data_IF_476001378763
#
_entry.id   IF_476001378763
#
_cell.length_a   1.000
_cell.length_b   1.000
_cell.length_c   1.000
_cell.angle_alpha   90.00
_cell.angle_beta   90.00
_cell.angle_gamma   90.00
#
_symmetry.space_group_name_H-M   'P 1'
#
loop_
_entity.id
_entity.type
_entity.pdbx_description
1 polymer ?
#
# COMPACT_ATOMS: atom_id res chain seq x y z
N UNK A 1 -7.01 11.49 18.82
CA UNK A 1 -6.95 12.36 17.81
C UNK A 1 -7.16 10.92 16.54
N UNK A 2 -8.29 11.61 15.16
CA UNK A 2 -8.74 10.72 14.86
C UNK A 2 -7.57 10.17 13.55
N UNK A 3 -7.77 8.80 13.35
CA UNK A 3 -6.98 8.37 12.21
C UNK A 3 -7.19 9.02 11.35
N UNK A 4 -6.51 9.18 10.34
CA UNK A 4 -6.58 10.10 8.95
C UNK A 4 -5.86 8.74 7.79
N UNK A 5 -6.73 8.71 6.56
CA UNK A 5 -6.09 8.03 5.54
C UNK A 5 -5.54 8.86 4.46
N UNK A 6 -4.60 8.26 4.15
CA UNK A 6 -3.04 9.29 3.06
C UNK A 6 -2.94 7.96 2.18
N UNK A 7 -3.42 8.41 0.56
CA UNK A 7 -3.17 7.67 -0.28
C UNK A 7 -1.19 8.85 -0.55
N UNK A 8 -0.54 7.25 -1.07
CA UNK A 8 0.52 8.02 -1.91
C UNK A 8 0.09 6.82 -3.12
N UNK A 9 0.28 7.23 -4.44
CA UNK A 9 0.14 6.76 -5.58
C UNK A 9 1.21 6.92 -6.68
N UNK A 10 2.26 5.79 -6.76
CA UNK A 10 2.80 5.79 -7.85
C UNK A 10 2.59 5.45 -9.45
N UNK A 11 2.33 6.36 -10.14
CA UNK A 11 1.56 6.17 -11.28
C UNK A 11 2.82 6.28 -12.77
N UNK A 12 3.30 5.28 -13.30
CA UNK A 12 3.81 5.66 -14.63
C UNK A 12 3.49 5.11 -15.80
N UNK A 13 2.96 5.60 -16.84
CA UNK A 13 2.13 5.22 -18.15
C UNK A 13 2.51 5.77 -19.55
N UNK A 14 2.91 5.24 -20.57
CA UNK A 14 2.73 5.20 -21.91
C UNK A 14 2.40 6.97 -22.63
N UNK A 15 2.52 7.82 -22.86
CA UNK A 15 2.49 8.81 -24.26
C UNK A 15 2.73 9.89 -23.08
N UNK A 16 3.72 10.84 -23.82
CA UNK A 16 4.29 12.26 -23.86
C UNK A 16 3.34 13.33 -23.43
N UNK A 17 2.51 13.46 -22.08
CA UNK A 17 2.06 14.37 -21.20
C UNK A 17 1.86 14.27 -19.68
N UNK A 18 3.53 13.88 -19.26
CA UNK A 18 3.77 13.63 -18.13
C UNK A 18 2.92 14.16 -16.84
N UNK A 19 3.53 15.45 -16.98
CA UNK A 19 2.75 16.30 -15.61
C UNK A 19 1.04 16.40 -15.64
N UNK A 20 0.42 16.39 -16.75
CA UNK A 20 -0.87 16.73 -17.19
C UNK A 20 -1.17 15.41 -16.44
N UNK A 21 -0.74 14.38 -16.72
CA UNK A 21 -1.64 12.93 -16.04
C UNK A 21 -1.18 12.58 -15.21
N UNK A 22 -0.21 12.85 -14.22
CA UNK A 22 0.12 12.66 -12.97
C UNK A 22 -1.09 13.15 -11.89
N UNK A 23 -1.48 14.37 -12.41
CA UNK A 23 -1.97 15.30 -11.87
C UNK A 23 -3.47 14.55 -11.81
N UNK A 24 -4.39 13.97 -13.16
CA UNK A 24 -5.41 13.62 -13.46
C UNK A 24 -5.17 12.00 -12.78
N UNK A 25 -4.22 11.11 -12.49
CA UNK A 25 -4.26 10.11 -11.88
C UNK A 25 -4.51 10.54 -10.57
N UNK A 26 -3.57 11.57 -10.08
CA UNK A 26 -3.80 12.14 -8.51
C UNK A 26 -5.75 12.16 -8.08
N UNK A 27 -6.25 13.05 -9.09
CA UNK A 27 -7.38 13.51 -8.77
C UNK A 27 -8.51 12.44 -8.79
N UNK A 28 -8.22 11.59 -9.70
CA UNK A 28 -9.00 10.41 -10.08
C UNK A 28 -8.84 9.62 -8.49
N UNK A 29 -7.58 9.15 -8.03
CA UNK A 29 -7.00 8.88 -6.65
C UNK A 29 -7.99 9.70 -5.60
N UNK A 30 -7.68 11.05 -5.92
CA UNK A 30 -8.76 11.34 -4.98
C UNK A 30 -10.07 11.55 -4.77
N UNK A 31 -10.63 11.15 -6.14
CA UNK A 31 -11.72 11.26 -6.24
C UNK A 31 -12.43 9.27 -5.61
N UNK A 32 -11.59 8.52 -6.00
CA UNK A 32 -11.94 6.96 -5.86
C UNK A 32 -11.99 7.27 -4.46
N UNK A 33 -10.57 8.00 -3.48
CA UNK A 33 -10.62 7.93 -1.87
C UNK A 33 -12.13 8.05 -1.75
N UNK A 34 -12.55 9.44 -1.72
CA UNK A 34 -13.89 10.15 -1.32
C UNK A 34 -15.14 9.17 -1.79
N UNK A 35 -15.18 8.96 -2.81
CA UNK A 35 -16.33 7.87 -2.99
C UNK A 35 -16.63 6.56 -2.80
N UNK A 36 -14.92 5.88 -2.78
CA UNK A 36 -14.94 4.14 -2.28
C UNK A 36 -14.30 3.97 -0.76
N UNK A 37 -13.84 5.38 -0.61
CA UNK A 37 -13.30 5.12 1.06
C UNK A 37 -13.39 6.06 1.54
N UNK A 38 -15.05 6.71 1.80
CA UNK A 38 -15.38 8.23 2.46
C UNK A 38 -15.45 7.65 3.55
N UNK A 39 -15.89 6.60 4.20
CA UNK A 39 -16.02 5.99 5.74
C UNK A 39 -14.95 6.19 6.40
N UNK A 40 -13.71 6.47 6.14
CA UNK A 40 -12.19 7.10 6.39
C UNK A 40 -12.46 8.16 6.25
N UNK A 41 -11.88 8.84 7.34
CA UNK A 41 -11.30 10.59 7.45
C UNK A 41 -10.06 10.75 6.49
N UNK A 42 -10.34 11.23 5.53
CA UNK A 42 -9.26 11.58 4.32
C UNK A 42 -8.19 12.91 5.57
N UNK A 43 -6.73 12.61 5.84
CA UNK A 43 -5.91 13.91 6.06
C UNK A 43 -5.53 14.85 4.83
N UNK A 44 -5.27 14.10 3.93
CA UNK A 44 -4.44 14.94 2.99
C UNK A 44 -4.97 14.13 1.43
N UNK A 45 -4.87 15.03 0.08
CA UNK A 45 -5.02 14.98 -1.00
C UNK A 45 -3.38 13.84 -1.41
N UNK A 46 -4.11 12.65 -2.41
CA UNK A 46 -2.67 12.04 -2.30
C UNK A 46 -1.99 12.74 -3.33
N UNK A 47 -0.76 12.20 -3.09
CA UNK A 47 0.41 12.56 -3.44
C UNK A 47 0.91 11.37 -4.18
N UNK A 48 2.28 11.69 -5.26
CA UNK A 48 2.83 10.82 -5.77
C UNK A 48 4.23 11.09 -6.71
N UNK A 49 5.03 10.24 -6.95
CA UNK A 49 6.17 10.58 -7.63
C UNK A 49 5.68 10.11 -8.92
N UNK A 50 6.31 10.83 -10.16
CA UNK A 50 6.53 9.83 -11.42
C UNK A 50 7.72 10.17 -12.27
N UNK A 51 7.87 9.10 -13.09
CA UNK A 51 9.19 9.64 -13.56
C UNK A 51 8.99 11.03 -14.59
N UNK A 52 10.36 11.52 -14.39
CA UNK A 52 10.44 12.93 -15.29
C UNK A 52 11.32 12.74 -16.36
N UNK A 53 11.37 13.39 -17.53
CA UNK A 53 11.78 13.33 -18.23
C UNK A 53 12.73 11.77 -19.22
N UNK A 54 11.93 11.03 -20.15
CA UNK A 54 12.32 10.76 -21.01
C UNK A 54 11.26 9.71 -22.36
N UNK A 55 11.49 9.73 -23.49
CA UNK A 55 10.33 9.33 -24.39
C UNK A 55 10.81 7.80 -24.29
N UNK A 56 9.56 7.14 -24.12
CA UNK A 56 9.78 5.61 -23.84
C UNK A 56 10.72 4.85 -24.60
N UNK A 57 10.78 5.34 -25.86
CA UNK A 57 11.93 4.86 -26.75
C UNK A 57 13.35 5.46 -26.11
N UNK A 58 14.02 5.84 -25.63
CA UNK A 58 14.86 6.56 -25.06
C UNK A 58 14.89 6.04 -23.96
N UNK A 59 14.57 5.86 -23.33
CA UNK A 59 14.95 5.01 -21.54
C UNK A 59 14.78 3.71 -22.28
N UNK A 60 14.11 2.57 -22.65
CA UNK A 60 14.22 1.33 -23.66
C UNK A 60 15.40 1.75 -24.94
N UNK A 61 15.18 2.28 -25.35
CA UNK A 61 16.45 2.54 -26.53
C UNK A 61 17.91 3.13 -26.31
N UNK A 62 17.78 3.54 -24.99
CA UNK A 62 19.46 3.94 -24.13
C UNK A 62 19.63 2.51 -23.74
N UNK A 63 19.35 1.70 -23.21
CA UNK A 63 19.22 0.13 -22.33
C UNK A 63 19.72 -0.39 -23.88
N UNK A 64 18.90 -0.51 -25.00
CA UNK A 64 19.06 -1.44 -26.41
C UNK A 64 20.12 -0.74 -27.47
N UNK A 65 20.42 0.59 -26.83
CA UNK A 65 21.45 1.25 -27.62
C UNK A 65 22.73 0.93 -27.53
N UNK A 66 22.93 0.98 -26.00
CA UNK A 66 23.92 0.16 -25.32
C UNK A 66 24.34 -0.88 -25.15
N UNK A 67 23.01 -1.61 -25.50
CA UNK A 67 23.56 -3.68 -25.73
C UNK A 67 23.28 -4.21 -27.06
N UNK A 68 23.04 -2.86 -27.84
CA UNK A 68 22.61 -3.70 -29.45
C UNK A 68 22.63 -2.42 -30.43
N UNK A 69 23.98 -2.31 -30.28
CA UNK A 69 25.17 -0.95 -31.30
C UNK A 69 25.15 -1.86 -32.81
N UNK A 70 25.01 -2.84 -32.77
CA UNK A 70 25.50 -3.88 -33.93
C UNK A 70 24.66 -4.75 -34.58
N UNK A 71 23.08 -4.39 -34.11
CA UNK A 71 21.85 -5.48 -34.83
C UNK A 71 21.30 -4.30 -35.82
N UNK A 72 21.25 -5.11 -37.42
CA UNK A 72 21.10 -4.70 -38.56
C UNK A 72 19.44 -4.51 -38.69
N UNK A 73 19.21 -3.55 -39.36
CA UNK A 73 17.63 -2.45 -39.28
C UNK A 73 16.87 -3.75 -40.16
N UNK A 74 17.66 -4.63 -40.72
CA UNK A 74 16.85 -5.62 -41.58
C UNK A 74 16.79 -7.06 -40.61
N UNK A 75 16.94 -7.06 -39.50
CA UNK A 75 16.93 -8.14 -38.52
C UNK A 75 15.69 -7.96 -38.00
N UNK A 76 15.48 -9.31 -38.13
CA UNK A 76 13.86 -10.38 -37.59
C UNK A 76 13.89 -9.43 -35.96
N UNK A 77 14.98 -9.39 -35.07
CA UNK A 77 15.12 -8.88 -33.45
C UNK A 77 14.41 -7.41 -33.56
N UNK A 78 15.48 -6.94 -34.54
CA UNK A 78 15.45 -4.72 -34.52
C UNK A 78 13.34 -4.77 -34.61
N UNK A 79 12.97 -5.20 -35.57
CA UNK A 79 11.67 -5.00 -36.04
C UNK A 79 10.67 -5.35 -35.10
N UNK A 80 11.09 -6.76 -34.42
CA UNK A 80 10.16 -6.87 -33.14
C UNK A 80 10.08 -6.04 -32.22
N UNK A 81 11.05 -6.07 -32.25
CA UNK A 81 11.46 -4.87 -30.96
C UNK A 81 10.82 -3.27 -31.32
N UNK A 82 10.68 -2.51 -32.09
CA UNK A 82 10.25 -1.78 -32.74
C UNK A 82 8.52 -1.80 -32.57
N UNK A 83 8.05 -2.76 -32.56
CA UNK A 83 6.62 -3.28 -32.67
C UNK A 83 5.93 -3.27 -31.59
N UNK A 84 6.87 -3.93 -30.35
CA UNK A 84 6.42 -3.76 -29.31
C UNK A 84 6.71 -2.26 -28.59
N UNK A 85 7.39 -1.58 -28.64
CA UNK A 85 7.61 -0.80 -28.47
C UNK A 85 6.96 0.94 -28.76
N UNK A 86 6.30 0.50 -30.33
CA UNK A 86 5.01 1.13 -30.94
C UNK A 86 3.98 1.13 -30.44
N UNK A 87 3.70 -0.34 -29.90
CA UNK A 87 2.02 -0.72 -29.62
C UNK A 87 1.54 -1.17 -30.96
N UNK A 88 1.95 -1.74 -31.65
CA UNK A 88 1.50 -2.15 -32.82
C UNK A 88 1.84 -3.77 -32.93
N UNK A 89 1.91 -4.68 -31.43
CA UNK A 89 1.71 -5.53 -31.28
C UNK A 89 0.61 -6.42 -32.12
N UNK A 90 -0.61 -6.37 -32.57
CA UNK A 90 -1.74 -6.06 -33.58
C UNK A 90 -1.44 -6.98 -34.96
N UNK A 91 -0.29 -6.61 -35.40
CA UNK A 91 0.09 -7.17 -36.60
C UNK A 91 1.08 -8.07 -36.60
N UNK A 92 1.59 -8.45 -35.60
CA UNK A 92 2.80 -9.77 -35.25
C UNK A 92 1.69 -10.88 -35.56
N UNK A 93 2.23 -12.31 -36.63
CA UNK A 93 1.63 -13.15 -36.85
C UNK A 93 2.28 -14.38 -35.75
N UNK A 94 1.28 -15.19 -35.24
CA UNK A 94 1.80 -16.16 -34.10
C UNK A 94 2.35 -17.47 -34.28
N UNK A 95 3.65 -17.18 -35.51
CA UNK A 95 4.83 -17.76 -35.21
C UNK A 95 6.08 -16.83 -34.82
N UNK A 96 5.32 -15.49 -34.91
CA UNK A 96 6.46 -14.05 -34.42
C UNK A 96 6.54 -14.06 -33.01
N UNK A 97 5.33 -14.78 -32.21
CA UNK A 97 5.53 -14.71 -31.00
C UNK A 97 6.29 -16.17 -29.98
N UNK A 98 6.26 -16.88 -30.64
CA UNK A 98 7.02 -18.37 -30.40
C UNK A 98 8.42 -17.70 -30.84
N UNK A 99 9.13 -16.95 -31.46
CA UNK A 99 10.46 -16.10 -31.78
C UNK A 99 11.00 -15.61 -30.28
N UNK A 100 9.85 -15.00 -29.59
CA UNK A 100 9.90 -13.82 -28.43
C UNK A 100 10.62 -13.93 -27.53
N UNK A 101 10.10 -15.73 -26.95
CA UNK A 101 11.32 -16.40 -25.56
C UNK A 101 12.61 -16.13 -25.90
N UNK A 102 13.08 -16.31 -26.65
CA UNK A 102 14.68 -16.28 -27.10
C UNK A 102 15.56 -14.77 -27.03
N UNK A 103 14.83 -14.01 -27.58
CA UNK A 103 14.95 -12.64 -27.18
C UNK A 103 15.04 -11.67 -25.83
N UNK A 104 14.32 -12.36 -25.37
CA UNK A 104 14.00 -11.82 -24.01
C UNK A 104 14.93 -12.62 -22.59
N UNK A 105 15.14 -13.75 -22.90
CA UNK A 105 15.77 -14.29 -22.16
C UNK A 105 17.40 -13.67 -21.99
N UNK A 106 17.76 -13.35 -23.01
CA UNK A 106 19.22 -12.32 -23.80
C UNK A 106 18.95 -10.89 -23.06
N UNK A 107 18.02 -10.62 -22.64
CA UNK A 107 17.62 -9.15 -22.83
C UNK A 107 17.80 -9.31 -20.77
N UNK A 108 17.09 -9.73 -20.23
CA UNK A 108 17.38 -10.27 -18.47
C UNK A 108 18.14 -10.90 -17.80
N UNK A 109 18.53 -11.41 -18.94
CA UNK A 109 19.76 -12.66 -17.68
C UNK A 109 20.97 -11.50 -17.03
N UNK A 110 20.63 -10.24 -17.50
CA UNK A 110 22.05 -8.95 -16.66
C UNK A 110 21.60 -7.96 -16.26
N UNK A 111 20.04 -7.70 -16.27
CA UNK A 111 19.13 -6.41 -16.12
C UNK A 111 19.18 -6.48 -14.28
N UNK A 112 20.40 -6.12 -13.52
CA UNK A 112 20.41 -5.74 -12.21
C UNK A 112 20.58 -4.37 -12.44
N UNK A 113 18.76 -3.88 -11.76
CA UNK A 113 17.93 -2.91 -10.94
C UNK A 113 18.77 -2.16 -9.66
N UNK A 114 19.94 -1.29 -10.14
CA UNK A 114 20.09 -0.89 -8.35
C UNK A 114 19.31 0.44 -8.46
N UNK A 115 18.43 -0.09 -7.60
CA UNK A 115 17.10 0.72 -6.90
C UNK A 115 17.86 1.73 -6.18
N UNK A 116 19.09 1.77 -5.77
CA UNK A 116 19.79 2.70 -4.85
C UNK A 116 20.11 3.95 -5.75
N UNK A 117 20.03 4.09 -6.79
CA UNK A 117 20.44 5.28 -7.69
C UNK A 117 19.52 6.25 -8.33
N UNK A 118 18.24 5.71 -8.05
CA UNK A 118 16.83 6.05 -8.53
C UNK A 118 16.38 7.62 -7.74
N UNK A 119 16.37 8.51 -8.59
CA UNK A 119 16.10 10.10 -7.75
C UNK A 119 14.54 9.59 -7.73
N UNK A 120 13.39 8.96 -8.39
CA UNK A 120 12.31 9.06 -8.02
C UNK A 120 12.04 8.18 -7.02
N UNK A 121 12.60 6.90 -6.80
CA UNK A 121 12.58 6.14 -5.88
C UNK A 121 12.50 7.06 -4.33
N UNK A 122 14.17 7.57 -4.31
CA UNK A 122 14.70 9.16 -3.43
C UNK A 122 12.84 10.07 -3.06
N UNK A 123 12.67 10.40 -3.79
CA UNK A 123 11.60 11.30 -3.86
C UNK A 123 10.42 10.67 -2.97
N UNK A 124 10.04 8.92 -3.71
CA UNK A 124 8.60 8.71 -3.57
C UNK A 124 9.29 8.25 -1.82
N UNK A 125 10.63 7.99 -1.70
CA UNK A 125 10.54 7.21 -0.10
C UNK A 125 10.90 8.94 0.74
N UNK A 126 11.22 9.78 0.64
CA UNK A 126 11.34 10.73 1.31
C UNK A 126 9.64 11.24 1.88
N UNK A 127 8.72 11.63 0.30
CA UNK A 127 7.19 11.83 0.80
C UNK A 127 6.73 10.80 1.50
N UNK A 128 7.31 9.50 1.37
CA UNK A 128 6.06 8.64 2.64
C UNK A 128 6.91 8.63 3.84
N UNK A 129 8.12 9.22 4.12
CA UNK A 129 8.92 8.92 5.38
C UNK A 129 7.94 10.49 5.66
N UNK A 130 8.14 11.91 5.34
CA UNK A 130 6.75 12.82 5.35
C UNK A 130 5.56 12.49 6.00
N UNK A 131 5.07 11.71 4.89
CA UNK A 131 3.60 11.19 6.38
C UNK A 131 3.52 10.18 6.71
N UNK A 132 4.56 9.34 7.28
CA UNK A 132 4.73 8.42 8.37
C UNK A 132 5.04 9.26 9.63
N UNK A 133 5.73 9.91 9.42
CA UNK A 133 5.61 10.95 10.64
C UNK A 133 4.41 11.20 11.23
N UNK A 134 3.39 11.64 10.54
CA UNK A 134 1.62 11.38 10.69
C UNK A 134 1.28 10.35 11.38
N UNK A 135 0.00 10.71 12.16
CA UNK A 135 -0.47 9.65 12.83
C UNK A 135 -1.69 8.97 11.49
N UNK A 136 -1.08 9.02 10.28
CA UNK A 136 -2.19 8.35 8.93
C UNK A 136 -1.73 7.07 8.94
N UNK A 137 -2.91 6.62 8.68
CA UNK A 137 -2.87 5.16 7.63
C UNK A 137 -2.49 5.43 6.29
N UNK A 138 -1.58 4.65 5.62
CA UNK A 138 -0.44 5.17 4.56
C UNK A 138 -1.34 3.84 3.62
N UNK A 139 -1.49 3.72 2.47
CA UNK A 139 -2.13 2.80 1.35
C UNK A 139 -0.93 3.29 0.09
N UNK A 140 -0.08 2.32 -0.20
CA UNK A 140 0.81 2.46 -1.41
C UNK A 140 0.29 2.10 -2.86
N UNK A 141 -0.10 2.81 -3.52
CA UNK A 141 -0.65 2.25 -4.59
C UNK A 141 0.10 2.48 -5.92
N UNK A 142 0.87 1.18 -6.49
CA UNK A 142 1.40 0.50 -7.45
C UNK A 142 0.39 0.31 -8.72
N UNK A 143 0.94 0.98 -10.12
CA UNK A 143 0.67 0.76 -11.51
C UNK A 143 1.26 -0.42 -12.05
N UNK A 144 1.03 -1.04 -12.71
CA UNK A 144 2.20 -1.69 -13.65
C UNK A 144 3.65 -1.31 -13.42
N UNK A 145 4.78 -0.84 -13.85
CA UNK A 145 5.85 -0.55 -13.13
C UNK A 145 5.81 0.17 -12.43
N UNK A 146 5.32 0.89 -12.02
CA UNK A 146 4.59 1.39 -10.24
C UNK A 146 5.32 0.47 -9.27
N UNK A 147 4.78 -0.81 -9.39
CA UNK A 147 4.73 -2.00 -8.48
C UNK A 147 6.11 -2.35 -7.91
N UNK A 148 7.36 -1.93 -9.15
CA UNK A 148 8.16 -2.21 -8.51
C UNK A 148 8.89 -1.15 -7.35
N UNK A 149 8.44 -0.09 -7.46
CA UNK A 149 8.77 1.48 -6.50
C UNK A 149 8.13 0.92 -5.47
N UNK A 150 6.52 0.43 -5.19
CA UNK A 150 5.95 1.01 -4.12
C UNK A 150 6.11 -0.65 -3.62
N UNK A 151 6.81 -1.99 -4.25
CA UNK A 151 6.96 -3.06 -3.15
C UNK A 151 8.60 -2.63 -2.51
N UNK A 152 9.02 -1.94 -2.85
CA UNK A 152 11.06 -2.01 -2.44
C UNK A 152 9.76 -0.34 -1.16
N UNK A 153 9.22 0.41 -1.50
CA UNK A 153 9.14 1.39 -0.27
C UNK A 153 8.38 0.47 0.45
N UNK A 154 7.52 -0.52 0.56
CA UNK A 154 6.95 -1.23 1.43
C UNK A 154 7.93 -2.10 2.00
N UNK A 155 8.69 -2.61 1.67
CA UNK A 155 9.60 -3.76 2.18
C UNK A 155 11.02 -2.69 2.60
N UNK A 156 10.82 -2.13 2.61
CA UNK A 156 12.18 -1.00 3.19
C UNK A 156 11.43 -0.19 4.41
N UNK A 157 10.00 0.31 4.11
CA UNK A 157 9.33 0.84 5.65
C UNK A 157 9.36 -0.05 6.95
N UNK A 158 8.81 -1.03 6.15
CA UNK A 158 8.45 -2.40 7.32
C UNK A 158 9.91 -2.96 8.10
N UNK A 159 10.76 -2.96 7.35
CA UNK A 159 12.17 -3.55 7.69
C UNK A 159 12.50 -2.46 8.57
N UNK A 160 12.57 -0.78 8.28
CA UNK A 160 13.67 -0.05 8.80
C UNK A 160 12.84 1.27 9.53
N UNK A 161 11.98 1.51 9.29
CA UNK A 161 10.74 2.88 9.81
C UNK A 161 10.56 2.37 11.46
N UNK A 162 11.06 3.28 12.13
CA UNK A 162 11.08 3.65 13.77
C UNK A 162 9.81 5.29 13.70
N UNK A 163 9.16 4.88 14.18
CA UNK A 163 8.27 6.24 14.86
C UNK A 163 8.62 6.99 15.78
N UNK A 164 8.24 8.09 16.14
CA UNK A 164 9.04 9.55 16.70
C UNK A 164 9.03 8.39 18.40
N UNK A 165 7.99 8.33 18.56
CA UNK A 165 8.01 7.20 19.90
C UNK A 165 8.88 6.19 20.08
N UNK A 166 9.62 5.31 19.52
CA UNK A 166 10.52 4.34 19.21
C UNK A 166 9.95 3.19 18.67
N UNK A 167 8.52 3.19 18.39
CA UNK A 167 7.83 1.74 17.84
C UNK A 167 8.17 1.52 16.56
N UNK A 168 8.31 0.29 16.36
CA UNK A 168 8.86 -0.25 14.93
C UNK A 168 7.94 -0.58 13.77
N UNK A 169 7.87 -0.02 12.77
CA UNK A 169 6.49 -0.03 11.36
C UNK A 169 6.72 -1.78 11.35
N UNK A 170 7.67 -2.48 12.02
CA UNK A 170 7.43 -4.26 11.52
C UNK A 170 6.48 -4.29 12.99
N UNK A 171 6.18 -4.31 13.86
CA UNK A 171 5.41 -4.53 14.91
C UNK A 171 3.85 -3.94 14.65
N UNK A 172 3.74 -2.66 14.19
CA UNK A 172 2.99 -1.43 13.98
C UNK A 172 2.73 -1.48 12.33
N UNK A 173 2.41 -1.96 11.90
CA UNK A 173 2.34 -1.30 10.73
C UNK A 173 1.18 -0.65 9.83
N UNK A 174 1.45 0.55 10.02
CA UNK A 174 0.71 1.46 9.67
C UNK A 174 0.33 2.05 8.07
N UNK A 175 1.22 1.12 7.41
CA UNK A 175 1.40 1.19 5.55
C UNK A 175 0.74 -0.26 5.12
N UNK A 176 0.53 -0.02 4.00
CA UNK A 176 -0.03 -0.88 3.51
C UNK A 176 0.25 -1.02 1.65
N UNK A 177 0.29 -2.01 1.32
CA UNK A 177 0.46 -1.98 -0.52
C UNK A 177 -0.90 -2.26 -1.40
N UNK A 178 -1.57 -1.75 -2.34
CA UNK A 178 -2.29 -2.11 -3.33
C UNK A 178 -1.49 -1.88 -4.48
N UNK A 179 -1.12 -3.32 -4.83
CA UNK A 179 -0.72 -3.70 -6.06
C UNK A 179 -1.72 -3.87 -7.81
N UNK A 180 -2.02 -2.95 -8.41
CA UNK A 180 -2.49 -3.20 -9.66
C UNK A 180 -1.70 -3.25 -10.86
N UNK A 181 -2.46 -4.48 -12.08
CA UNK A 181 -1.55 -4.49 -12.84
C UNK A 181 -0.19 -4.80 -13.08
N UNK A 182 0.08 -5.62 -11.94
CA UNK A 182 1.46 -5.86 -11.41
C UNK A 182 2.49 -6.99 -11.82
N UNK A 183 3.88 -6.31 -12.60
CA UNK A 183 4.53 -7.22 -13.57
C UNK A 183 5.88 -7.86 -12.47
N UNK A 184 5.66 -7.88 -11.17
CA UNK A 184 6.14 -8.79 -10.10
C UNK A 184 6.13 -9.98 -10.48
N UNK A 185 6.55 -11.18 -9.54
CA UNK A 185 6.11 -12.34 -9.02
C UNK A 185 5.62 -12.68 -7.23
N UNK A 186 6.50 -11.52 -6.93
CA UNK A 186 6.13 -11.49 -5.61
C UNK A 186 5.95 -10.16 -5.02
N UNK A 187 4.33 -9.95 -4.51
CA UNK A 187 4.30 -8.47 -3.84
C UNK A 187 5.17 -8.68 -2.20
N UNK A 188 5.49 -7.15 -1.86
CA UNK A 188 6.18 -6.80 -0.68
C UNK A 188 7.23 -7.52 -0.64
N UNK A 189 8.17 -7.76 -1.28
CA UNK A 189 9.47 -8.36 -1.71
C UNK A 189 9.94 -9.75 -0.23
N UNK A 190 10.86 -9.72 -0.03
CA UNK A 190 10.79 -10.86 0.86
C UNK A 190 9.73 -10.62 2.02
N UNK A 191 9.81 -10.04 2.24
CA UNK A 191 8.28 -10.03 3.97
C UNK A 191 6.68 -10.08 3.40
N UNK A 192 6.40 -9.94 1.67
CA UNK A 192 5.05 -10.39 1.49
C UNK A 192 4.34 -11.63 1.71
N UNK A 193 4.89 -12.44 1.99
CA UNK A 193 4.72 -14.04 2.70
C UNK A 193 3.99 -13.31 4.44
N UNK A 194 4.87 -12.32 5.16
CA UNK A 194 4.09 -12.40 6.49
C UNK A 194 3.06 -11.19 6.68
N UNK A 195 3.33 -10.12 5.91
CA UNK A 195 2.12 -9.13 5.88
C UNK A 195 1.26 -9.18 4.62
N UNK A 196 1.16 -10.07 4.29
CA UNK A 196 -0.08 -10.81 3.12
C UNK A 196 -1.31 -9.85 3.44
N UNK A 197 -1.62 -9.56 4.54
CA UNK A 197 -3.23 -8.97 5.25
C UNK A 197 -2.62 -7.76 5.16
N UNK A 198 -1.47 -7.04 4.64
CA UNK A 198 -1.58 -5.58 4.40
C UNK A 198 -1.48 -5.41 2.87
N UNK A 199 -1.53 -6.07 2.13
CA UNK A 199 -1.19 -6.41 0.27
C UNK A 199 -2.31 -6.72 -0.47
N UNK A 200 -3.05 -5.81 -0.94
CA UNK A 200 -3.79 -5.71 -1.65
C UNK A 200 -3.04 -6.55 -3.18
N UNK A 201 -3.79 -6.93 -4.15
CA UNK A 201 -3.39 -7.17 -5.78
C UNK A 201 -4.60 -7.33 -6.20
N UNK A 202 -4.94 -6.43 -7.52
CA UNK A 202 -5.91 -6.60 -8.30
C UNK A 202 -5.43 -6.95 -10.00
N UNK A 203 -5.01 -8.06 -10.95
CA UNK A 203 -4.83 -7.49 -12.17
C UNK A 203 -6.11 -8.23 -13.04
N UNK A 204 -6.66 -7.87 -13.92
CA UNK A 204 -7.81 -7.80 -14.91
C UNK A 204 -7.00 -9.16 -15.80
N UNK A 205 -8.22 -9.78 -16.41
CA UNK A 205 -7.69 -10.85 -17.23
C UNK A 205 -7.62 -10.41 -18.18
N UNK A 206 -8.44 -9.47 -18.40
CA UNK A 206 -8.65 -8.49 -19.72
C UNK A 206 -6.99 -7.30 -20.22
N UNK A 207 -6.60 -7.44 -19.63
CA UNK A 207 -5.01 -6.70 -19.19
C UNK A 207 -4.28 -7.31 -19.65
N UNK A 208 -4.35 -6.77 -21.29
CA UNK A 208 -3.18 -7.48 -22.29
C UNK A 208 -1.56 -7.38 -22.52
N UNK A 209 -1.79 -6.45 -21.89
CA UNK A 209 -0.04 -6.17 -21.66
C UNK A 209 0.05 -6.44 -20.65
N UNK A 210 -0.66 -6.69 -18.99
CA UNK A 210 -0.10 -7.77 -18.05
C UNK A 210 0.03 -9.51 -18.98
N UNK A 211 -0.80 -9.62 -19.61
CA UNK A 211 -0.93 -11.00 -20.11
C UNK A 211 0.30 -11.38 -21.13
N UNK A 212 0.97 -10.14 -21.75
CA UNK A 212 1.90 -10.06 -22.21
C UNK A 212 3.08 -10.24 -21.54
N UNK A 213 3.40 -9.97 -20.36
CA UNK A 213 4.32 -9.76 -19.44
C UNK A 213 4.35 -11.09 -18.72
N UNK A 214 3.01 -11.72 -18.06
CA UNK A 214 3.14 -12.86 -17.89
C UNK A 214 3.96 -14.09 -18.65
N UNK A 215 3.41 -13.78 -20.00
CA UNK A 215 4.23 -14.90 -20.87
C UNK A 215 5.35 -14.60 -21.23
N UNK A 216 5.83 -13.34 -21.26
CA UNK A 216 6.82 -13.08 -22.00
C UNK A 216 8.14 -13.06 -20.32
N UNK A 217 7.81 -12.71 -19.47
CA UNK A 217 8.43 -12.38 -18.21
C UNK A 217 8.12 -13.41 -16.69
N UNK A 218 6.69 -14.05 -17.09
CA UNK A 218 6.54 -14.06 -15.74
C UNK A 218 5.82 -13.13 -14.99
N UNK A 219 4.82 -13.49 -14.80
CA UNK A 219 3.80 -12.30 -13.41
C UNK A 219 2.99 -13.10 -12.69
N UNK A 220 2.53 -12.34 -11.45
CA UNK A 220 1.40 -12.93 -10.62
C UNK A 220 -0.04 -13.24 -11.63
N UNK A 221 -0.54 -13.99 -11.81
CA UNK A 221 -2.04 -14.56 -12.58
C UNK A 221 -3.06 -13.34 -12.01
N UNK A 222 -3.53 -13.71 -13.49
CA UNK A 222 -4.56 -12.34 -13.01
C UNK A 222 -5.77 -13.00 -12.32
N UNK A 223 -6.32 -11.90 -11.61
CA UNK A 223 -7.48 -12.17 -10.61
C UNK A 223 -8.68 -11.50 -10.38
N UNK A 224 -9.49 -10.87 -11.67
CA UNK A 224 -10.93 -10.36 -11.85
C UNK A 224 -10.65 -10.47 -13.02
N UNK A 225 -12.00 -10.77 -13.32
CA UNK A 225 -12.46 -10.54 -14.64
C UNK A 225 -13.69 -9.58 -14.98
N UNK A 226 -13.19 -8.44 -15.99
CA UNK A 226 -14.13 -7.48 -16.17
C UNK A 226 -13.85 -6.81 -17.42
N UNK A 227 -14.29 -6.45 -18.33
CA UNK A 227 -14.90 -6.27 -19.55
C UNK A 227 -14.20 -4.89 -19.63
N UNK A 228 -12.87 -4.31 -20.32
CA UNK A 228 -12.36 -2.82 -20.78
C UNK A 228 -13.79 -2.06 -21.56
N UNK A 229 -14.23 -1.08 -20.59
CA UNK A 229 -15.07 0.07 -21.21
C UNK A 229 -14.46 0.74 -21.73
N UNK A 230 -13.88 1.52 -21.28
CA UNK A 230 -12.96 2.63 -21.67
C UNK A 230 -11.29 2.46 -22.75
N UNK A 231 -11.07 1.51 -22.03
CA UNK A 231 -9.64 0.88 -22.54
C UNK A 231 -9.45 -0.25 -23.48
N UNK A 232 -9.13 -0.19 -25.07
CA UNK A 232 -8.75 -1.33 -25.66
C UNK A 232 -7.57 -2.34 -24.88
N UNK A 233 -6.89 -1.89 -24.44
CA UNK A 233 -5.60 -2.39 -23.77
C UNK A 233 -6.05 -3.04 -22.94
N UNK A 234 -6.74 -2.51 -21.75
CA UNK A 234 -7.03 -2.90 -20.60
C UNK A 234 -6.24 -2.69 -19.50
N UNK A 235 -5.49 -1.84 -19.55
CA UNK A 235 -4.13 -1.99 -18.42
C UNK A 235 -4.04 -0.18 -17.70
N UNK A 236 -4.72 0.78 -18.47
CA UNK A 236 -4.57 2.44 -17.84
C UNK A 236 -5.67 2.33 -16.61
N UNK A 237 -4.47 2.84 -15.86
CA UNK A 237 -5.32 3.09 -14.33
C UNK A 237 -6.50 3.54 -13.98
N UNK A 238 -7.10 4.63 -14.98
CA UNK A 238 -8.17 5.73 -14.55
C UNK A 238 -9.43 4.44 -15.20
N UNK A 239 -8.87 4.26 -16.90
CA UNK A 239 -10.20 3.78 -17.69
C UNK A 239 -10.40 2.27 -17.48
N UNK A 240 -9.48 1.44 -17.34
CA UNK A 240 -9.44 0.12 -16.81
C UNK A 240 -9.64 -0.24 -15.21
N UNK A 241 -9.29 0.48 -14.87
CA UNK A 241 -9.19 0.15 -13.09
C UNK A 241 -10.10 1.41 -12.35
N UNK A 242 -10.14 2.60 -12.46
CA UNK A 242 -10.86 3.28 -11.50
C UNK A 242 -11.66 3.62 -11.70
N UNK A 243 -12.63 3.66 -13.10
CA UNK A 243 -13.41 4.48 -13.84
C UNK A 243 -14.80 3.35 -13.97
N UNK A 244 -13.92 2.08 -14.16
CA UNK A 244 -14.88 0.76 -14.28
C UNK A 244 -15.59 0.72 -12.69
N UNK A 245 -16.96 0.78 -12.11
CA UNK A 245 -17.47 0.70 -10.95
C UNK A 245 -16.98 -0.93 -10.21
N UNK A 246 -16.92 -1.53 -11.38
CA UNK A 246 -17.01 -3.00 -10.85
C UNK A 246 -15.39 -3.31 -10.39
N UNK A 247 -14.91 -3.01 -10.96
CA UNK A 247 -13.29 -3.07 -11.06
C UNK A 247 -13.13 -2.41 -9.58
N UNK A 248 -13.45 -1.24 -9.98
CA UNK A 248 -13.16 0.36 -8.56
C UNK A 248 -13.61 -0.58 -7.14
N UNK A 249 -14.68 -1.32 -6.91
CA UNK A 249 -15.25 -1.69 -5.98
C UNK A 249 -14.61 -3.05 -5.68
N UNK A 250 -14.08 -3.58 -6.96
CA UNK A 250 -13.15 -5.15 -6.44
C UNK A 250 -12.02 -4.45 -5.51
N UNK A 251 -11.37 -3.37 -6.08
CA UNK A 251 -9.99 -3.10 -5.49
C UNK A 251 -10.20 -2.35 -4.55
N UNK A 252 -11.23 -1.82 -4.26
CA UNK A 252 -11.15 -0.82 -2.92
C UNK A 252 -11.73 -1.76 -1.56
N UNK A 253 -12.32 -2.55 -1.88
CA UNK A 253 -12.92 -3.77 -1.08
C UNK A 253 -11.66 -3.95 -0.37
N UNK A 254 -10.57 -4.82 -1.32
CA UNK A 254 -9.43 -5.47 -1.05
C UNK A 254 -8.12 -4.14 -0.29
N UNK A 255 -8.53 -3.25 -0.36
CA UNK A 255 -7.80 -2.25 0.30
C UNK A 255 -8.25 -1.85 1.62
N UNK A 256 -9.64 -1.80 1.81
CA UNK A 256 -10.42 -1.36 2.21
C UNK A 256 -9.97 -2.86 4.05
N UNK A 257 -9.98 -3.79 3.22
CA UNK A 257 -9.66 -5.17 4.11
C UNK A 257 -7.76 -5.00 4.53
N UNK A 258 -7.02 -4.20 3.94
CA UNK A 258 -5.77 -4.25 4.50
C UNK A 258 -5.74 -3.03 5.08
N UNK A 259 -6.94 -1.95 5.16
CA UNK A 259 -6.74 -0.47 6.06
C UNK A 259 -7.29 -1.35 7.53
N UNK A 260 -8.21 -2.09 7.41
CA UNK A 260 -8.30 -2.34 8.92
C UNK A 260 -7.66 -3.28 9.85
N UNK A 261 -6.52 -3.68 8.48
CA UNK A 261 -5.15 -4.83 9.18
C UNK A 261 -4.58 -4.02 9.29
N UNK A 262 -4.15 -2.42 9.42
CA UNK A 262 -3.05 -2.37 10.03
C UNK A 262 -3.16 -1.80 11.33
N UNK A 263 -2.08 -2.09 12.16
CA UNK A 263 -2.16 -2.05 13.64
C UNK A 263 -1.27 -0.70 14.24
N UNK A 264 -1.97 0.15 14.73
CA UNK A 264 -1.65 1.52 15.12
C UNK A 264 -0.73 0.81 16.20
N UNK A 265 0.37 1.89 15.97
CA UNK A 265 1.53 1.62 17.33
C UNK A 265 0.95 2.86 18.88
N UNK A 266 0.79 2.21 20.14
CA UNK A 266 0.02 2.63 21.22
C UNK A 266 -0.10 4.25 20.97
N UNK A 267 -1.62 4.41 21.33
CA UNK A 267 -2.79 5.80 21.07
C UNK A 267 -2.69 6.21 22.39
N UNK A 268 -2.57 5.71 23.52
CA UNK A 268 -2.67 6.31 24.89
C UNK A 268 -2.57 7.76 25.04
N UNK A 269 -0.98 8.34 24.38
CA UNK A 269 -0.63 9.60 24.36
C UNK A 269 -1.89 10.76 23.37
N UNK A 270 -2.84 10.33 22.86
CA UNK A 270 -3.56 11.26 22.51
C UNK A 270 -4.40 12.29 23.17
N UNK A 271 -5.03 10.94 23.97
CA UNK A 271 -5.79 12.26 25.41
C UNK A 271 -5.05 12.04 26.80
N UNK A 272 -4.31 12.90 27.17
CA UNK A 272 -4.21 13.42 29.01
C UNK A 272 -5.54 13.20 29.41
N UNK A 273 -6.04 12.73 30.75
CA UNK A 273 -6.60 13.01 31.13
C UNK A 273 -6.37 13.12 32.87
N UNK A 274 -7.50 14.01 33.50
CA UNK A 274 -7.61 13.91 35.26
C UNK A 274 -8.13 12.99 35.76
N UNK A 275 -8.07 11.63 36.02
CA UNK A 275 -8.89 11.04 36.71
C UNK A 275 -8.03 9.67 37.36
N UNK A 276 -8.28 9.64 38.62
CA UNK A 276 -7.09 8.94 39.49
C UNK A 276 -6.53 7.28 38.85
N UNK A 277 -7.68 6.91 38.00
CA UNK A 277 -7.31 5.62 37.75
C UNK A 277 -6.40 5.31 36.24
N UNK A 278 -6.51 6.76 35.61
CA UNK A 278 -5.91 6.62 34.39
C UNK A 278 -5.06 8.26 34.37
N UNK A 279 -3.89 8.42 33.66
CA UNK A 279 -2.83 9.15 33.14
C UNK A 279 -3.30 9.61 31.53
N UNK A 280 -3.40 8.52 30.81
CA UNK A 280 -3.63 8.90 29.43
C UNK A 280 -4.33 7.60 28.65
N UNK A 281 -5.43 7.93 27.55
CA UNK A 281 -6.41 7.13 26.95
C UNK A 281 -6.11 7.21 25.39
N UNK A 282 -6.14 6.32 24.99
CA UNK A 282 -6.67 6.76 23.04
C UNK A 282 -7.19 5.66 22.46
N UNK A 283 -8.01 6.28 21.50
CA UNK A 283 -9.12 5.07 21.21
C UNK A 283 -9.12 5.16 19.52
N UNK A 284 -8.97 3.90 18.75
CA UNK A 284 -9.19 3.73 17.50
C UNK A 284 -10.40 3.62 16.98
N UNK A 285 -11.07 4.57 16.07
CA UNK A 285 -12.01 4.52 15.89
C UNK A 285 -12.47 3.29 14.55
N UNK A 286 -11.21 3.15 14.12
CA UNK A 286 -11.54 2.11 12.97
C UNK A 286 -10.87 0.95 13.49
N UNK A 287 -10.00 0.24 14.16
CA UNK A 287 -9.78 -0.83 14.75
C UNK A 287 -10.38 -1.50 15.89
N UNK A 288 -11.19 -0.49 16.29
CA UNK A 288 -11.59 -0.35 17.64
C UNK A 288 -11.00 -0.92 18.78
N UNK A 289 -10.15 0.04 18.72
CA UNK A 289 -8.94 -0.43 19.71
C UNK A 289 -8.62 0.46 20.90
N UNK A 290 -9.01 0.17 22.13
CA UNK A 290 -8.74 1.05 23.23
C UNK A 290 -7.23 1.02 24.04
N UNK A 291 -6.32 1.93 24.02
CA UNK A 291 -5.14 1.93 24.69
C UNK A 291 -5.02 2.94 26.11
N UNK A 292 -5.17 2.45 27.14
CA UNK A 292 -5.65 2.93 28.68
C UNK A 292 -3.76 2.67 29.38
N UNK A 293 -3.50 3.87 29.56
CA UNK A 293 -2.23 4.11 30.53
C UNK A 293 -2.62 4.25 31.64
N UNK A 294 -2.74 3.65 33.28
CA UNK A 294 -3.21 4.04 34.35
C UNK A 294 -2.25 4.88 34.80
N UNK A 295 -2.51 5.73 36.24
CA UNK A 295 -1.52 6.30 37.18
C UNK A 295 -0.18 5.53 37.20
N UNK A 296 -0.50 4.10 37.74
CA UNK A 296 0.94 3.34 38.14
C UNK A 296 1.84 2.93 37.01
N UNK A 297 2.05 3.81 35.82
CA UNK A 297 2.40 3.51 34.47
C UNK A 297 2.02 2.40 33.49
N UNK A 298 1.26 0.95 34.05
CA UNK A 298 1.13 0.02 33.22
C UNK A 298 0.22 0.62 32.02
N UNK A 299 0.12 -0.12 30.45
CA UNK A 299 -0.28 0.26 29.84
C UNK A 299 -1.07 -1.13 29.22
N UNK A 300 -2.39 -1.06 28.67
CA UNK A 300 -2.75 -1.90 28.23
C UNK A 300 -3.36 -2.10 26.59
N UNK A 301 -4.00 -2.63 25.92
CA UNK A 301 -4.87 -2.31 24.52
C UNK A 301 -5.94 -3.66 25.01
N UNK A 302 -7.17 -2.62 24.61
CA UNK A 302 -8.43 -3.51 24.61
C UNK A 302 -8.96 -3.43 23.19
N UNK A 303 -9.04 -4.48 22.98
CA UNK A 303 -9.78 -4.87 21.06
C UNK A 303 -11.18 -4.98 21.04
N UNK A 304 -11.91 -4.19 20.19
CA UNK A 304 -13.77 -4.85 20.12
C UNK A 304 -14.07 -4.07 20.82
N UNK A 305 -13.57 -2.69 20.98
CA UNK A 305 -14.32 -1.71 21.94
C UNK A 305 -15.11 -0.78 20.98
N UNK A 306 -16.50 -1.04 21.55
CA UNK A 306 -17.75 -0.46 20.45
C UNK A 306 -17.61 1.03 20.71
N UNK A 307 -18.15 2.11 19.24
CA UNK A 307 -18.07 3.63 19.47
C UNK A 307 -18.40 4.04 21.01
N UNK A 308 -19.78 3.46 21.32
CA UNK A 308 -20.64 3.67 21.93
C UNK A 308 -19.89 3.65 23.97
N UNK A 309 -18.83 2.70 24.07
CA UNK A 309 -18.52 2.49 24.88
C UNK A 309 -17.28 3.57 24.96
N UNK A 310 -16.76 3.39 24.27
CA UNK A 310 -16.00 4.66 24.17
C UNK A 310 -16.17 5.92 24.39
N UNK A 311 -17.16 6.04 23.68
CA UNK A 311 -17.67 7.76 24.49
C UNK A 311 -18.53 7.87 25.42
N UNK A 312 -19.04 6.58 26.17
CA UNK A 312 -19.80 6.58 27.63
C UNK A 312 -18.75 6.49 28.59
N UNK A 313 -17.45 5.99 28.19
CA UNK A 313 -16.13 5.90 28.76
C UNK A 313 -15.43 7.18 29.18
N UNK A 314 -15.34 8.42 27.71
CA UNK A 314 -14.73 9.37 27.58
C UNK A 314 -15.69 10.71 28.44
N UNK A 315 -16.50 10.03 29.15
CA UNK A 315 -17.42 11.20 29.04
C UNK A 315 -18.10 10.75 30.50
N UNK A 316 -17.79 9.63 31.15
CA UNK A 316 -18.15 9.24 31.91
C UNK A 316 -17.53 10.14 33.60
N UNK A 317 -18.51 10.39 34.45
CA UNK A 317 -17.95 11.01 35.47
C UNK A 317 -16.90 10.15 36.82
N UNK A 318 -16.98 8.71 36.16
CA UNK A 318 -16.00 8.08 36.79
C UNK A 318 -15.11 6.67 36.02
N UNK A 319 -14.22 7.11 35.52
CA UNK A 319 -13.58 6.80 34.69
C UNK A 319 -13.14 5.35 34.93
N UNK A 320 -12.75 5.24 36.25
CA UNK A 320 -12.26 3.75 37.34
C UNK A 320 -13.97 2.99 37.17
N UNK A 321 -14.92 3.98 37.89
CA UNK A 321 -15.76 2.67 38.00
C UNK A 321 -16.47 2.19 36.83
N UNK A 322 -16.87 3.49 35.51
CA UNK A 322 -16.51 2.52 34.73
C UNK A 322 -15.85 1.68 33.55
N UNK A 323 -14.67 1.88 33.74
CA UNK A 323 -13.74 0.82 33.56
C UNK A 323 -14.22 -0.60 34.23
N UNK A 324 -14.38 -0.56 35.65
CA UNK A 324 -14.21 -1.62 35.95
C UNK A 324 -15.68 -2.21 35.93
N UNK A 325 -16.80 -1.55 35.56
CA UNK A 325 -18.21 -2.12 35.42
C UNK A 325 -18.55 -2.35 34.07
N UNK A 326 -17.75 -2.20 33.00
CA UNK A 326 -18.37 -2.33 31.39
C UNK A 326 -16.92 -2.61 30.46
N UNK A 327 -15.80 -2.79 31.02
CA UNK A 327 -14.30 -2.85 30.01
C UNK A 327 -13.75 -4.15 30.42
N UNK A 328 -13.68 -3.87 32.14
CA UNK A 328 -12.52 -4.57 32.59
C UNK A 328 -12.94 -5.75 32.71
N UNK A 329 -12.49 -7.02 32.06
CA UNK A 329 -12.71 -8.58 31.68
C UNK A 329 -13.89 -8.73 30.78
N UNK A 330 -14.03 -8.19 29.94
CA UNK A 330 -15.17 -8.07 29.37
C UNK A 330 -14.64 -8.06 27.88
N UNK A 331 -13.55 -7.44 27.28
CA UNK A 331 -12.94 -7.64 26.30
C UNK A 331 -11.86 -8.17 26.09
N UNK A 332 -11.14 -8.55 24.73
CA UNK A 332 -9.90 -8.89 24.69
C UNK A 332 -8.36 -7.91 25.33
N UNK A 333 -7.54 -8.54 25.47
CA UNK A 333 -6.52 -7.37 26.54
C UNK A 333 -5.36 -7.96 25.83
N UNK A 334 -4.16 -7.31 25.73
CA UNK A 334 -2.87 -7.80 25.81
C UNK A 334 -2.11 -6.17 26.71
N UNK A 335 -1.22 -6.84 27.41
CA UNK A 335 -0.39 -5.83 27.92
C UNK A 335 0.83 -5.13 27.03
N UNK A 336 1.07 -3.57 26.95
CA UNK A 336 2.43 -3.12 26.87
C UNK A 336 3.82 -3.80 27.95
N UNK A 337 4.34 -4.76 26.87
CA UNK A 337 5.83 -4.35 27.34
C UNK A 337 6.71 -3.21 27.46
N UNK A 338 7.12 -2.58 28.22
CA UNK A 338 8.28 -1.32 28.48
C UNK A 338 9.22 -1.81 27.30
N UNK A 339 9.80 -2.87 27.50
CA UNK A 339 11.01 -3.06 27.22
C UNK A 339 11.50 -3.40 25.61
N UNK A 340 10.46 -4.50 25.47
CA UNK A 340 10.67 -4.62 24.37
C UNK A 340 9.47 -3.61 23.17
N UNK A 341 8.36 -2.87 24.08
CA UNK A 341 8.31 -2.29 22.90
C UNK A 341 6.47 -2.95 22.11
N UNK A 342 6.34 -4.13 22.64
CA UNK A 342 5.16 -4.51 22.36
C UNK A 342 3.94 -5.45 22.87
N UNK A 343 2.86 -5.27 22.23
CA UNK A 343 2.36 -5.83 22.93
C UNK A 343 2.04 -7.45 23.67
N UNK A 344 1.71 -7.74 24.46
CA UNK A 344 1.87 -9.21 25.13
C UNK A 344 0.65 -9.54 24.84
N UNK A 345 0.42 -10.69 24.41
CA UNK A 345 -1.10 -11.65 24.47
C UNK A 345 -1.36 -12.04 26.13
N UNK A 346 -2.46 -11.29 26.59
CA UNK A 346 -2.77 -12.12 28.06
C UNK A 346 -3.77 -12.62 27.67
N UNK A 347 -2.95 -14.51 28.46
CA UNK A 347 -4.05 -15.85 28.12
C UNK A 347 -5.08 -15.99 29.35
N UNK A 348 -5.31 -15.21 30.47
CA UNK A 348 -6.42 -15.55 31.04
C UNK A 348 -7.51 -13.53 31.04
N UNK A 349 -8.41 -14.06 31.21
CA UNK A 349 -9.21 -12.75 31.45
C UNK A 349 -9.56 -12.37 33.08
N UNK A 350 -8.05 -12.58 33.63
CA UNK A 350 -7.64 -12.27 35.05
C UNK A 350 -7.08 -10.92 35.71
N UNK A 351 -7.26 -10.69 36.53
CA UNK A 351 -7.32 -9.15 36.62
C UNK A 351 -6.61 -8.16 35.73
N UNK A 352 -6.71 -7.92 34.55
CA UNK A 352 -6.33 -6.22 34.56
C UNK A 352 -6.78 -5.42 35.81
N UNK A 353 -5.32 -4.38 36.07
CA UNK A 353 -5.63 -3.92 37.81
C UNK A 353 -7.16 -3.14 37.80
N UNK A 354 -7.71 -3.66 39.27
CA UNK A 354 -8.68 -3.17 39.50
C UNK A 354 -8.53 -1.97 40.10
N UNK A 355 -9.13 -1.06 39.67
CA UNK A 355 -9.00 0.63 39.67
C UNK A 355 -10.04 0.44 41.13
N UNK A 356 -9.59 0.83 42.73
CA UNK A 356 -10.19 0.91 43.76
C UNK A 356 -10.68 2.44 44.01
N UNK A 357 -10.83 3.16 43.14
CA UNK A 357 -11.98 4.19 43.04
C UNK A 357 -12.65 4.56 41.76
#
# INVERSE_FOLDING_TARGET
MKFRNSLIGLTNYWQVHFARRLRKNLAWLDSFQDVRLGSYQKDRKPTGSYNKDEEIHMQIYEIAQQKYGDLSPFSNKYRLITAILAGTLDSLSLEDIAHVESVIEEVFKDVTYSKLNDIDYSNAYQRLLFQMHSCNRIILIGHSQGNFYTNALFEEIISTYQYSDGYFASDYPMVSLAAIATPTNSLGGSLGKEYAHQISHLTLDEDWVMRAVRILFGSLPSNYSAESLFDSTGHGLIDAYLRNNAVANAISAKIEASILNQTPFPLFEQHPVNSDAFSHIGYSTINKILDLKFESGSVYRYYNIPILVWDEFYYSTSMGKFYNDNIRGQYPVDKLDIETMTYLKMTSLEPVAKVEK
#
